data_IF_461885923343
#
_entry.id   IF_461885923343
#
_cell.length_a   1.000
_cell.length_b   1.000
_cell.length_c   1.000
_cell.angle_alpha   90.00
_cell.angle_beta   90.00
_cell.angle_gamma   90.00
#
_symmetry.space_group_name_H-M   'P 1'
#
loop_
_entity.id
_entity.type
_entity.pdbx_description
1 polymer ?
#
# COMPACT_ATOMS: atom_id res chain seq x y z
N UNK A 1 62.88 11.75 -58.15
CA UNK A 1 61.66 11.49 -58.20
C UNK A 1 60.68 11.90 -57.55
N UNK A 2 60.01 13.45 -57.59
CA UNK A 2 59.07 13.85 -56.29
C UNK A 2 57.86 13.77 -56.44
N UNK A 3 57.05 13.22 -55.85
CA UNK A 3 55.72 13.46 -56.07
C UNK A 3 55.10 14.38 -55.61
N UNK A 4 53.63 14.86 -55.93
CA UNK A 4 53.38 16.30 -55.96
C UNK A 4 52.09 15.95 -54.59
N UNK A 5 52.68 16.84 -53.63
CA UNK A 5 51.53 16.89 -52.72
C UNK A 5 49.71 17.74 -53.34
N UNK A 6 48.83 16.86 -53.42
CA UNK A 6 47.58 17.32 -53.57
C UNK A 6 47.08 18.08 -52.33
N UNK A 7 46.63 19.58 -51.58
CA UNK A 7 46.48 19.74 -50.42
C UNK A 7 45.07 19.58 -50.55
N UNK A 8 44.18 18.91 -49.51
CA UNK A 8 42.54 18.89 -49.40
C UNK A 8 42.24 20.15 -48.60
N UNK A 9 42.30 21.32 -49.32
CA UNK A 9 41.57 22.21 -47.98
C UNK A 9 40.03 22.15 -47.94
N UNK A 10 39.92 21.25 -46.99
CA UNK A 10 38.17 21.07 -46.65
C UNK A 10 38.04 22.91 -46.01
N UNK A 11 36.53 23.20 -46.70
CA UNK A 11 36.34 24.91 -46.42
C UNK A 11 36.04 25.19 -45.40
N UNK A 12 36.51 25.97 -44.77
CA UNK A 12 36.49 26.74 -43.11
C UNK A 12 35.16 26.98 -42.63
N UNK A 13 34.25 26.85 -43.84
CA UNK A 13 32.76 27.16 -44.00
C UNK A 13 31.86 26.29 -43.86
N UNK A 14 32.86 24.69 -43.48
CA UNK A 14 32.06 23.61 -43.16
C UNK A 14 32.00 23.29 -41.54
N UNK A 15 33.34 23.47 -40.95
CA UNK A 15 33.85 23.48 -39.43
C UNK A 15 32.57 24.84 -38.92
N UNK A 16 32.28 25.77 -39.40
CA UNK A 16 31.88 27.17 -38.86
C UNK A 16 30.21 26.74 -38.88
N UNK A 17 29.84 26.06 -40.26
CA UNK A 17 28.02 26.06 -39.58
C UNK A 17 27.96 24.56 -38.72
N UNK A 18 29.09 23.53 -38.39
CA UNK A 18 28.98 22.61 -37.04
C UNK A 18 28.84 22.96 -36.08
N UNK A 19 29.50 23.84 -35.83
CA UNK A 19 29.77 24.91 -34.56
C UNK A 19 28.80 25.57 -34.39
N UNK A 20 27.96 26.64 -35.28
CA UNK A 20 26.53 26.94 -34.83
C UNK A 20 25.72 25.84 -34.68
N UNK A 21 25.52 24.73 -35.24
CA UNK A 21 24.24 23.79 -34.78
C UNK A 21 24.43 22.96 -33.87
N UNK A 22 25.93 22.72 -33.61
CA UNK A 22 25.68 22.61 -31.50
C UNK A 22 25.51 23.43 -30.97
N UNK A 23 26.05 24.53 -30.85
CA UNK A 23 25.54 25.37 -29.61
C UNK A 23 23.88 26.30 -30.03
N UNK A 24 23.20 25.84 -30.66
CA UNK A 24 22.02 25.77 -30.63
C UNK A 24 20.99 24.71 -29.99
N UNK A 25 21.49 23.77 -30.20
CA UNK A 25 21.10 22.97 -29.46
C UNK A 25 20.77 22.79 -27.70
N UNK A 26 22.03 23.85 -27.31
CA UNK A 26 21.42 23.75 -26.16
C UNK A 26 20.33 24.53 -25.37
N UNK A 27 19.40 23.30 -25.20
CA UNK A 27 18.10 22.97 -24.30
C UNK A 27 17.77 24.44 -23.45
N UNK A 28 16.46 24.69 -23.71
CA UNK A 28 15.62 25.14 -22.82
C UNK A 28 15.96 23.91 -21.32
N UNK A 29 16.74 24.40 -20.22
CA UNK A 29 16.98 23.65 -19.07
C UNK A 29 15.47 24.54 -18.35
N UNK A 30 14.72 24.05 -18.08
CA UNK A 30 13.05 24.93 -16.86
C UNK A 30 13.49 23.98 -15.85
N UNK A 31 14.47 24.99 -15.26
CA UNK A 31 15.11 24.95 -13.33
C UNK A 31 13.37 24.63 -12.40
N UNK A 32 13.28 23.16 -12.61
CA UNK A 32 12.12 22.67 -11.30
C UNK A 32 12.61 23.21 -10.04
N UNK A 33 12.45 24.81 -9.47
CA UNK A 33 12.41 24.66 -8.17
C UNK A 33 11.96 23.74 -6.78
N UNK A 34 12.91 23.12 -6.29
CA UNK A 34 12.26 22.41 -5.41
C UNK A 34 12.94 22.77 -3.97
N UNK A 35 12.15 22.53 -3.12
CA UNK A 35 12.95 22.39 -1.85
C UNK A 35 13.27 21.09 -1.30
N UNK A 36 14.66 20.17 -1.62
CA UNK A 36 14.44 18.94 -1.00
C UNK A 36 13.86 18.84 0.37
N UNK A 37 13.13 17.84 0.60
CA UNK A 37 12.28 17.65 1.71
C UNK A 37 12.57 15.99 2.15
N UNK A 38 13.72 16.02 2.90
CA UNK A 38 13.46 14.51 3.24
C UNK A 38 12.41 14.12 3.88
N UNK A 39 11.85 13.00 3.96
CA UNK A 39 10.89 12.25 5.09
C UNK A 39 11.52 12.53 6.13
N UNK A 40 13.08 12.85 6.42
CA UNK A 40 13.68 13.27 7.94
C UNK A 40 13.83 15.19 7.90
N UNK A 41 12.83 16.15 6.89
CA UNK A 41 13.61 17.19 6.91
C UNK A 41 13.01 17.24 8.31
N UNK A 42 11.65 16.94 9.23
CA UNK A 42 11.74 17.20 10.54
C UNK A 42 11.36 15.89 11.34
N UNK A 43 12.36 15.60 12.28
CA UNK A 43 12.30 14.35 12.73
C UNK A 43 11.47 14.48 14.01
N UNK A 44 10.19 15.59 13.95
CA UNK A 44 9.27 15.24 14.58
C UNK A 44 7.84 15.23 13.89
N UNK A 45 8.04 14.32 12.34
CA UNK A 45 6.76 14.08 11.67
C UNK A 45 7.34 12.44 11.55
N UNK A 46 6.10 11.90 10.71
CA UNK A 46 5.80 11.11 10.15
C UNK A 46 5.25 10.88 9.08
N UNK A 47 5.73 10.55 8.17
CA UNK A 47 4.54 11.09 6.50
C UNK A 47 4.21 12.45 7.06
N UNK A 48 4.50 13.31 6.81
CA UNK A 48 4.40 15.17 7.07
C UNK A 48 2.71 14.97 8.17
N UNK A 49 2.83 14.24 8.88
CA UNK A 49 2.21 14.40 10.22
C UNK A 49 3.15 14.54 11.61
N UNK A 50 2.78 15.22 12.60
CA UNK A 50 2.91 15.29 13.75
C UNK A 50 3.39 13.91 14.38
N UNK A 51 4.52 13.49 14.82
CA UNK A 51 5.06 12.52 15.55
C UNK A 51 3.98 12.98 16.63
N UNK A 52 3.07 11.80 17.34
CA UNK A 52 2.32 12.08 18.68
C UNK A 52 2.28 10.52 19.84
N UNK A 53 2.35 10.72 20.97
CA UNK A 53 2.43 9.89 21.68
C UNK A 53 1.16 9.45 21.56
N UNK A 54 0.83 7.85 21.70
CA UNK A 54 -0.90 7.76 22.57
C UNK A 54 -1.09 6.04 22.53
N UNK A 55 -2.26 5.55 22.82
CA UNK A 55 -2.62 4.48 22.56
C UNK A 55 -2.74 4.28 20.83
N UNK A 56 -2.77 3.12 20.20
CA UNK A 56 -2.50 2.73 19.14
C UNK A 56 -3.52 1.51 19.23
N UNK A 57 -4.70 1.18 17.86
CA UNK A 57 -5.71 -0.13 18.33
C UNK A 57 -6.85 0.64 18.08
N UNK A 58 -8.08 -0.28 18.45
CA UNK A 58 -9.03 -0.16 18.47
C UNK A 58 -9.63 1.00 19.09
N UNK A 59 -10.52 1.70 19.42
CA UNK A 59 -11.13 3.07 19.90
C UNK A 59 -11.95 2.61 20.77
N UNK A 60 -12.34 3.10 22.66
CA UNK A 60 -12.93 2.84 23.40
C UNK A 60 -14.28 2.00 22.72
N UNK A 61 -14.56 3.15 21.71
CA UNK A 61 -16.40 3.29 21.42
C UNK A 61 -16.39 3.30 19.24
N UNK A 62 -15.58 2.21 19.43
CA UNK A 62 -15.73 1.78 17.42
C UNK A 62 -17.01 2.19 17.01
N UNK A 63 -17.08 3.10 15.69
CA UNK A 63 -18.33 2.63 14.81
C UNK A 63 -18.33 1.38 14.60
N UNK A 64 -19.87 0.97 14.48
CA UNK A 64 -20.28 -0.08 14.18
C UNK A 64 -19.91 -0.92 13.43
N UNK A 65 -19.21 -2.26 13.29
CA UNK A 65 -19.15 -2.81 11.69
C UNK A 65 -20.00 -3.82 11.61
N UNK A 66 -20.71 -4.38 10.74
CA UNK A 66 -21.53 -5.36 10.50
C UNK A 66 -20.89 -6.28 9.15
N UNK A 67 -20.10 -6.65 9.34
CA UNK A 67 -19.44 -7.73 8.05
C UNK A 67 -19.44 -9.59 8.48
N UNK A 68 -20.85 -9.94 8.06
CA UNK A 68 -20.50 -11.73 7.86
C UNK A 68 -19.44 -12.17 7.56
N UNK A 69 -18.85 -13.17 8.61
CA UNK A 69 -17.47 -13.71 8.22
C UNK A 69 -18.07 -15.23 8.40
N UNK A 70 -17.26 -15.81 7.10
CA UNK A 70 -17.62 -17.67 7.27
C UNK A 70 -16.31 -17.81 8.03
N UNK A 71 -16.65 -18.89 9.02
CA UNK A 71 -15.57 -19.88 9.49
C UNK A 71 -15.28 -18.81 11.00
N UNK A 72 -15.86 -17.56 11.02
CA UNK A 72 -15.85 -16.64 12.00
C UNK A 72 -15.85 -17.41 13.56
N UNK A 73 -15.23 -17.22 14.24
CA UNK A 73 -15.88 -17.42 15.82
C UNK A 73 -16.23 -16.09 16.61
N UNK A 74 -16.70 -15.17 16.02
CA UNK A 74 -16.72 -13.64 16.97
C UNK A 74 -15.72 -13.43 18.06
N UNK A 75 -14.79 -14.09 17.87
CA UNK A 75 -13.39 -13.85 18.79
C UNK A 75 -12.59 -12.28 18.87
N UNK A 76 -11.57 -12.41 19.81
CA UNK A 76 -11.16 -11.40 19.43
C UNK A 76 -10.50 -10.99 18.60
N UNK A 77 -10.02 -11.87 17.66
CA UNK A 77 -9.49 -11.48 16.12
C UNK A 77 -10.61 -10.86 15.14
N UNK A 78 -11.38 -11.98 15.04
CA UNK A 78 -12.32 -11.74 14.37
C UNK A 78 -13.39 -10.40 14.19
N UNK A 79 -13.36 -9.87 15.43
CA UNK A 79 -13.79 -8.64 16.02
C UNK A 79 -12.70 -7.18 15.75
N UNK A 80 -11.26 -7.89 15.52
CA UNK A 80 -10.31 -6.89 15.00
C UNK A 80 -10.57 -6.92 13.90
N UNK A 81 -10.03 -7.83 13.16
CA UNK A 81 -10.44 -7.72 11.51
C UNK A 81 -11.81 -7.22 10.83
N UNK A 82 -12.93 -7.88 11.76
CA UNK A 82 -14.38 -7.40 11.09
C UNK A 82 -14.20 -5.72 11.08
N UNK A 83 -14.02 -5.23 12.26
CA UNK A 83 -13.50 -3.78 12.33
C UNK A 83 -12.78 -2.74 11.80
N UNK A 84 -11.60 -3.61 11.31
CA UNK A 84 -10.28 -3.22 9.82
C UNK A 84 -10.88 -3.46 8.98
N UNK A 85 -11.46 -4.27 8.00
CA UNK A 85 -12.36 -4.31 7.31
C UNK A 85 -13.46 -3.24 6.69
N UNK A 86 -14.54 -3.06 7.67
CA UNK A 86 -15.45 -1.76 7.63
C UNK A 86 -14.47 -0.65 8.05
N UNK A 87 -13.44 -0.26 8.20
CA UNK A 87 -12.87 1.04 8.63
C UNK A 87 -12.30 1.61 6.95
N UNK A 88 -11.42 0.05 6.50
CA UNK A 88 -10.95 0.25 4.93
C UNK A 88 -11.88 0.17 4.29
N UNK A 89 -13.24 -0.21 4.05
CA UNK A 89 -14.14 -0.24 3.26
C UNK A 89 -14.88 1.67 3.65
N UNK A 90 -14.42 1.84 4.95
CA UNK A 90 -15.72 3.16 4.86
C UNK A 90 -14.59 4.52 4.27
N UNK A 91 -13.25 3.83 4.40
CA UNK A 91 -12.52 5.18 3.67
C UNK A 91 -12.60 5.21 2.08
N UNK A 92 -12.22 3.72 1.64
CA UNK A 92 -12.68 3.56 0.01
C UNK A 92 -13.85 3.30 -0.43
N UNK A 93 -15.24 3.82 0.26
CA UNK A 93 -15.63 4.11 -0.28
C UNK A 93 -16.11 5.58 -0.82
N UNK A 94 -15.15 6.54 -0.12
CA UNK A 94 -14.83 7.84 0.00
C UNK A 94 -13.82 8.44 -1.28
N UNK A 95 -12.71 7.83 -0.84
CA UNK A 95 -11.90 7.67 -1.70
C UNK A 95 -11.23 7.33 -3.06
N UNK A 96 -11.76 5.80 -3.35
CA UNK A 96 -11.66 5.69 -4.41
C UNK A 96 -12.03 6.26 -5.85
N UNK A 97 -13.64 6.57 -5.42
CA UNK A 97 -14.60 7.56 -6.88
C UNK A 97 -13.32 8.35 -6.57
N UNK A 98 -12.97 9.18 -6.02
CA UNK A 98 -11.67 10.40 -6.38
C UNK A 98 -10.58 9.93 -7.06
N UNK A 99 -10.53 9.05 -6.79
CA UNK A 99 -8.79 8.70 -7.24
C UNK A 99 -8.79 7.86 -8.51
N UNK A 100 -9.60 7.18 -8.94
CA UNK A 100 -9.67 6.51 -10.21
C UNK A 100 -11.08 6.71 -10.58
N UNK A 101 -11.53 7.28 -10.59
CA UNK A 101 -13.13 8.06 -11.48
C UNK A 101 -13.81 6.86 -11.56
N UNK A 102 -14.07 5.88 -10.90
CA UNK A 102 -14.75 5.06 -10.97
C UNK A 102 -15.76 4.07 -9.05
N UNK A 103 -16.55 3.38 -9.93
CA UNK A 103 -17.20 3.00 -8.79
C UNK A 103 -16.71 2.23 -7.69
N UNK A 104 -16.30 2.09 -5.87
CA UNK A 104 -15.99 1.28 -5.50
C UNK A 104 -16.84 0.15 -5.46
N UNK A 105 -16.25 -1.42 -5.27
CA UNK A 105 -17.07 -2.24 -4.90
C UNK A 105 -15.99 -3.12 -3.94
N UNK A 106 -16.78 -3.03 -2.22
CA UNK A 106 -16.57 -4.31 -1.39
C UNK A 106 -15.95 -5.69 -1.57
N UNK A 107 -15.46 -6.17 -1.33
CA UNK A 107 -14.88 -7.21 -1.12
C UNK A 107 -16.31 -8.30 -1.10
N UNK A 108 -16.65 -9.24 -1.88
CA UNK A 108 -17.64 -10.04 -1.76
C UNK A 108 -18.40 -10.42 -0.63
N UNK A 109 -16.91 -11.26 0.19
CA UNK A 109 -17.01 -11.80 1.23
C UNK A 109 -15.48 -12.01 1.73
N UNK A 110 -16.03 -12.49 3.44
CA UNK A 110 -15.25 -12.39 4.29
C UNK A 110 -14.62 -14.07 5.26
N UNK A 111 -13.43 -14.53 5.22
CA UNK A 111 -13.28 -15.70 5.40
C UNK A 111 -12.03 -15.84 6.56
N UNK A 112 -12.79 -16.48 7.95
CA UNK A 112 -11.82 -16.55 8.88
C UNK A 112 -11.26 -18.15 9.26
N UNK A 113 -10.24 -18.45 9.26
CA UNK A 113 -9.85 -19.80 9.83
C UNK A 113 -8.97 -19.68 11.13
N UNK A 114 -8.52 -21.09 11.64
CA UNK A 114 -7.51 -21.67 12.20
C UNK A 114 -6.73 -22.15 12.01
N UNK A 115 -5.58 -21.83 11.60
CA UNK A 115 -4.51 -23.25 10.73
C UNK A 115 -3.86 -23.93 11.84
N UNK A 116 -3.86 -23.30 13.42
CA UNK A 116 -3.29 -24.17 14.55
C UNK A 116 -4.52 -25.18 15.08
N UNK A 117 -5.61 -25.08 14.41
CA UNK A 117 -7.25 -25.83 14.84
C UNK A 117 -7.45 -27.36 14.49
N UNK A 118 -8.17 -27.92 14.51
CA UNK A 118 -8.19 -29.74 13.62
C UNK A 118 -9.39 -29.13 12.45
N UNK A 119 -9.98 -27.87 12.81
CA UNK A 119 -10.80 -27.59 11.82
C UNK A 119 -10.29 -27.48 10.20
N UNK A 120 -11.10 -27.95 9.50
CA UNK A 120 -10.52 -28.35 7.82
C UNK A 120 -11.60 -26.96 7.26
N UNK A 121 -10.71 -25.87 6.58
CA UNK A 121 -11.68 -25.24 5.98
C UNK A 121 -11.04 -24.75 4.86
N UNK A 122 -11.16 -24.23 3.55
CA UNK A 122 -10.67 -23.37 2.46
C UNK A 122 -10.66 -22.24 2.51
N UNK A 123 -9.89 -21.66 1.77
CA UNK A 123 -9.36 -20.36 1.22
C UNK A 123 -8.88 -20.40 -0.04
N UNK A 124 -9.22 -19.92 -1.30
CA UNK A 124 -8.88 -19.82 -2.53
C UNK A 124 -8.49 -21.04 -3.06
N UNK A 125 -9.14 -22.24 -3.09
CA UNK A 125 -8.97 -23.33 -3.33
C UNK A 125 -7.95 -23.99 -3.04
N UNK A 126 -7.35 -23.83 -1.19
CA UNK A 126 -6.13 -24.03 -0.83
C UNK A 126 -7.07 -24.34 0.84
N UNK A 127 -6.54 -25.86 0.98
CA UNK A 127 -6.76 -26.15 2.61
C UNK A 127 -5.81 -25.33 3.76
N UNK A 128 -6.39 -24.80 4.43
CA UNK A 128 -6.24 -23.76 5.72
C UNK A 128 -5.34 -24.27 7.05
N UNK A 129 -5.23 -25.70 7.19
CA UNK A 129 -4.95 -26.31 8.10
C UNK A 129 -3.47 -26.03 7.81
N UNK A 130 -2.43 -25.58 8.93
CA UNK A 130 -0.84 -24.97 8.85
C UNK A 130 -0.49 -23.66 8.25
N UNK A 131 -1.92 -23.40 7.33
CA UNK A 131 -1.86 -21.79 6.32
C UNK A 131 -1.89 -20.76 7.29
N UNK A 132 -0.88 -20.16 8.08
CA UNK A 132 -0.75 -19.29 9.01
C UNK A 132 -0.80 -18.03 7.86
N UNK A 133 -1.86 -17.68 7.00
CA UNK A 133 -1.75 -16.14 6.47
C UNK A 133 -2.76 -15.61 6.74
N UNK A 134 -2.97 -14.60 6.05
CA UNK A 134 -3.65 -13.91 5.13
C UNK A 134 -3.96 -13.41 3.66
N UNK A 135 -4.83 -13.47 3.22
CA UNK A 135 -5.05 -13.15 1.96
C UNK A 135 -6.25 -12.01 0.78
N UNK A 136 -6.15 -11.89 -0.37
CA UNK A 136 -7.32 -11.77 -0.97
C UNK A 136 -7.13 -12.69 -2.27
N UNK A 137 -8.49 -13.40 -2.58
CA UNK A 137 -8.61 -14.34 -3.30
C UNK A 137 -9.12 -13.37 -4.52
N UNK A 138 -8.45 -12.87 -5.73
CA UNK A 138 -9.16 -12.73 -6.94
C UNK A 138 -9.70 -13.24 -7.45
N UNK A 139 -10.00 -14.68 -7.92
CA UNK A 139 -11.11 -15.85 -8.30
C UNK A 139 -12.39 -15.63 -7.82
N UNK A 140 -12.66 -15.31 -6.60
CA UNK A 140 -13.37 -15.57 -5.65
C UNK A 140 -14.16 -13.69 -4.86
N UNK A 141 -13.31 -13.01 -4.89
CA UNK A 141 -13.47 -11.50 -4.81
C UNK A 141 -13.53 -11.94 -3.25
N UNK A 142 -13.01 -12.70 -2.67
CA UNK A 142 -12.60 -12.80 -0.54
C UNK A 142 -11.47 -12.62 -0.77
N UNK A 143 -11.19 -11.94 0.77
CA UNK A 143 -10.52 -11.34 2.33
C UNK A 143 -10.60 -12.00 3.05
N UNK A 144 -9.28 -12.78 3.22
CA UNK A 144 -9.33 -13.82 4.73
C UNK A 144 -8.28 -13.53 5.56
N UNK A 145 -8.13 -14.29 6.86
CA UNK A 145 -7.41 -14.31 7.62
C UNK A 145 -7.35 -15.35 8.76
N UNK A 146 -6.54 -15.79 8.76
CA UNK A 146 -5.54 -17.01 10.05
C UNK A 146 -6.17 -16.09 11.23
N UNK A 147 -7.27 -16.60 12.04
CA UNK A 147 -7.01 -15.59 13.55
C UNK A 147 -6.94 -16.94 14.45
N UNK A 148 -6.63 -18.29 14.08
CA UNK A 148 -5.65 -19.22 15.07
C UNK A 148 -3.86 -19.27 15.37
N UNK A 149 -3.30 -18.47 14.39
CA UNK A 149 -1.89 -18.25 14.53
C UNK A 149 -1.49 -17.00 13.63
N UNK A 150 -1.74 -16.55 12.60
CA UNK A 150 -1.27 -15.59 12.06
C UNK A 150 -1.42 -14.03 13.15
N UNK A 151 -2.85 -13.86 13.04
CA UNK A 151 -3.30 -12.56 13.98
C UNK A 151 -3.04 -12.15 15.09
N UNK A 152 -2.71 -13.49 16.14
CA UNK A 152 -2.72 -13.51 17.59
C UNK A 152 -0.49 -13.50 16.89
N UNK A 153 -0.28 -13.73 16.58
CA UNK A 153 1.22 -13.59 16.80
C UNK A 153 1.58 -11.93 16.04
N UNK A 154 0.76 -11.61 15.40
CA UNK A 154 1.37 -10.14 14.96
C UNK A 154 0.61 -8.88 15.65
N UNK A 155 -0.33 -9.23 16.36
CA UNK A 155 -0.62 -8.63 17.54
C UNK A 155 0.28 -8.48 18.70
N UNK A 156 1.13 -10.48 18.93
CA UNK A 156 2.32 -9.68 19.70
C UNK A 156 2.98 -9.02 19.63
N UNK A 157 3.64 -8.84 18.27
CA UNK A 157 4.46 -8.61 18.15
C UNK A 157 4.72 -7.30 17.67
N UNK A 158 3.83 -6.90 17.43
CA UNK A 158 3.87 -5.05 17.07
C UNK A 158 2.56 -4.56 17.29
N UNK A 159 1.76 -5.28 18.30
CA UNK A 159 0.20 -4.65 18.90
C UNK A 159 -1.13 -4.61 17.83
N UNK A 160 -2.18 -4.27 18.65
CA UNK A 160 -3.28 -4.65 17.23
C UNK A 160 -3.44 -3.50 16.18
N UNK A 161 -2.83 -2.72 16.13
CA UNK A 161 -2.76 -2.20 14.75
C UNK A 161 -2.07 -2.83 13.14
N UNK A 162 -1.58 -4.16 13.90
CA UNK A 162 -0.47 -4.91 12.68
C UNK A 162 -1.64 -5.79 12.08
N UNK A 163 -2.73 -5.86 12.68
CA UNK A 163 -4.45 -7.01 12.09
C UNK A 163 -4.59 -5.83 11.19
N UNK A 164 -5.28 -4.01 11.35
CA UNK A 164 -5.82 -3.58 9.94
C UNK A 164 -4.51 -3.15 9.27
N UNK A 165 -3.64 -3.49 9.36
CA UNK A 165 -2.21 -2.89 8.34
C UNK A 165 -2.15 -4.09 8.04
N UNK A 166 -1.98 -5.35 8.14
CA UNK A 166 -2.11 -6.68 7.27
C UNK A 166 -3.48 -6.64 6.54
N UNK A 167 -4.47 -6.46 6.90
CA UNK A 167 -5.72 -6.61 5.91
C UNK A 167 -5.96 -5.16 5.36
N UNK A 168 -5.18 -4.32 5.36
CA UNK A 168 -5.12 -2.95 4.37
C UNK A 168 -4.31 -3.33 3.36
N UNK A 169 -3.51 -4.25 3.36
CA UNK A 169 -2.34 -4.99 2.34
C UNK A 169 -3.14 -5.53 1.39
N UNK A 170 -4.19 -6.78 2.08
CA UNK A 170 -4.82 -7.70 1.59
C UNK A 170 -5.82 -6.66 0.56
N UNK A 171 -6.46 -5.79 1.22
CA UNK A 171 -7.44 -5.26 0.59
C UNK A 171 -6.86 -4.79 -0.71
N UNK A 172 -5.84 -3.61 -0.48
CA UNK A 172 -4.76 -3.31 -1.24
C UNK A 172 -5.01 -3.86 -2.75
N UNK A 173 -4.63 -5.65 -2.41
CA UNK A 173 -4.77 -6.26 -3.97
C UNK A 173 -6.30 -6.30 -4.16
N UNK A 174 -6.84 -5.92 -3.43
CA UNK A 174 -8.54 -6.18 -4.36
C UNK A 174 -8.69 -4.51 -5.12
N UNK A 175 -8.18 -3.36 -4.58
CA UNK A 175 -8.25 -2.72 -5.37
C UNK A 175 -7.51 -2.14 -6.54
N UNK A 176 -5.97 -2.92 -6.62
CA UNK A 176 -5.47 -3.18 -7.66
C UNK A 176 -6.41 -3.26 -8.65
N UNK A 177 -6.40 -4.72 -8.36
CA UNK A 177 -7.26 -5.31 -9.50
C UNK A 177 -8.39 -4.88 -10.05
N UNK A 178 -9.14 -4.13 -9.18
CA UNK A 178 -10.82 -3.39 -9.49
C UNK A 178 -10.21 -2.35 -10.37
N UNK A 179 -9.17 -1.55 -9.85
CA UNK A 179 -8.78 -0.54 -10.60
C UNK A 179 -7.86 -0.81 -12.11
N UNK A 180 -7.78 -2.29 -12.02
CA UNK A 180 -7.32 -2.43 -13.37
C UNK A 180 -5.77 -2.10 -13.72
N UNK A 181 -4.85 -1.79 -12.18
CA UNK A 181 -3.68 -1.77 -11.89
C UNK A 181 -2.86 -2.70 -12.59
N UNK A 182 -2.99 -4.20 -12.23
CA UNK A 182 -2.19 -5.08 -12.00
C UNK A 182 -2.81 -6.28 -12.95
N UNK A 183 -1.89 -7.09 -13.63
CA UNK A 183 -2.53 -8.24 -14.06
C UNK A 183 -1.58 -9.62 -13.73
N UNK A 184 -1.76 -10.82 -15.00
CA UNK A 184 -1.02 -11.53 -14.77
C UNK A 184 0.45 -11.31 -14.93
N UNK A 185 0.86 -10.23 -15.81
CA UNK A 185 2.01 -10.38 -16.32
C UNK A 185 2.83 -8.92 -15.46
N UNK A 186 2.28 -8.66 -14.77
CA UNK A 186 2.77 -7.49 -13.82
C UNK A 186 3.71 -8.25 -12.55
N UNK A 187 4.74 -7.86 -12.65
CA UNK A 187 5.79 -8.60 -11.24
C UNK A 187 5.08 -8.30 -9.86
N UNK A 188 5.35 -9.78 -9.61
CA UNK A 188 5.17 -10.06 -8.25
C UNK A 188 5.07 -8.75 -7.29
N UNK A 189 6.64 -8.38 -7.21
CA UNK A 189 7.06 -7.04 -6.33
C UNK A 189 6.86 -5.78 -6.22
N UNK A 190 6.17 -5.78 -7.97
CA UNK A 190 5.38 -4.52 -7.96
C UNK A 190 4.01 -4.23 -7.72
N UNK A 191 2.81 -5.73 -7.97
CA UNK A 191 1.66 -5.95 -7.28
C UNK A 191 1.64 -5.71 -5.98
N UNK A 192 2.49 -6.60 -5.05
CA UNK A 192 3.26 -6.45 -3.26
C UNK A 192 2.97 -4.94 -3.27
N UNK A 193 4.10 -3.91 -3.77
CA UNK A 193 4.52 -2.33 -3.24
C UNK A 193 3.37 -1.65 -3.69
N UNK A 194 2.41 -1.87 -4.81
CA UNK A 194 1.04 -1.11 -4.72
C UNK A 194 0.33 -1.42 -4.07
N UNK A 195 0.43 -2.53 -3.64
CA UNK A 195 -1.08 -2.45 -2.20
C UNK A 195 -0.34 -2.02 -1.28
N UNK A 196 0.66 -2.27 -0.67
CA UNK A 196 1.62 -1.86 0.52
C UNK A 196 1.13 -0.02 -0.04
N UNK A 197 1.51 0.16 -1.38
CA UNK A 197 1.38 1.92 -1.71
C UNK A 197 -0.02 1.99 -0.68
N UNK A 198 -1.31 1.80 -1.37
CA UNK A 198 -2.89 1.84 -0.62
C UNK A 198 -3.07 1.42 0.34
N UNK A 199 -2.69 0.57 1.28
CA UNK A 199 -2.68 0.75 2.79
C UNK A 199 -2.00 1.67 3.33
N UNK A 200 -0.95 2.30 2.80
CA UNK A 200 -0.05 3.25 3.48
C UNK A 200 -1.07 4.44 3.40
N UNK A 201 -1.75 4.77 2.67
CA UNK A 201 -3.62 5.78 2.57
C UNK A 201 -4.04 5.22 3.17
N UNK A 202 -4.53 4.27 3.50
CA UNK A 202 -5.40 4.06 4.81
C UNK A 202 -4.81 4.35 5.62
N UNK A 203 -3.54 4.11 6.43
CA UNK A 203 -2.75 3.98 7.69
C UNK A 203 -2.67 5.72 7.76
N UNK A 204 -2.63 6.14 6.78
CA UNK A 204 -2.14 8.11 6.89
C UNK A 204 -3.54 8.46 7.39
N UNK A 205 -4.91 8.30 6.78
CA UNK A 205 -6.26 8.59 7.07
C UNK A 205 -6.16 8.27 8.71
N UNK A 206 -5.85 6.88 9.26
CA UNK A 206 -6.25 6.37 10.53
C UNK A 206 -5.19 7.38 11.24
N UNK A 207 -3.83 7.76 11.21
CA UNK A 207 -3.15 8.33 11.81
C UNK A 207 -3.18 9.71 12.12
N UNK A 208 -4.16 10.65 11.25
CA UNK A 208 -5.17 11.93 11.10
C UNK A 208 -6.17 12.00 11.78
N UNK A 209 -6.17 10.47 12.68
CA UNK A 209 -7.41 10.92 13.84
C UNK A 209 -8.50 10.30 12.61
N UNK A 210 -8.26 10.84 11.74
CA UNK A 210 -10.13 10.57 10.67
C UNK A 210 -10.99 9.41 10.63
N UNK A 211 -10.73 8.22 10.88
CA UNK A 211 -11.34 6.84 11.41
C UNK A 211 -11.80 7.00 12.43
N UNK A 212 -13.04 6.48 12.06
CA UNK A 212 -14.04 6.18 13.39
C UNK A 212 -13.90 4.88 14.30
N UNK A 213 -12.74 3.81 13.47
CA UNK A 213 -12.67 2.64 14.65
C UNK A 213 -11.35 2.41 15.43
N UNK A 214 -10.26 2.85 14.07
CA UNK A 214 -8.37 2.77 14.86
C UNK A 214 -8.15 4.19 15.59
N UNK A 215 -7.43 4.05 16.11
CA UNK A 215 -6.72 5.58 16.54
C UNK A 215 -4.88 4.63 16.20
N UNK A 216 -3.89 5.74 15.37
CA UNK A 216 -2.67 5.05 14.85
C UNK A 216 -1.56 6.26 15.67
N UNK A 217 -1.14 6.36 16.31
CA UNK A 217 0.32 7.15 16.76
C UNK A 217 1.19 6.87 16.75
N UNK A 218 2.17 7.55 16.36
CA UNK A 218 3.96 7.93 15.50
C UNK A 218 4.69 7.08 16.76
N UNK A 219 4.67 7.47 17.83
CA UNK A 219 5.65 7.20 19.37
C UNK A 219 4.71 6.15 20.14
N UNK A 220 5.58 5.35 20.86
CA UNK A 220 5.31 4.39 21.86
C UNK A 220 4.70 5.39 23.01
N UNK A 221 3.82 5.29 23.85
CA UNK A 221 3.28 5.55 24.68
C UNK A 221 4.12 4.82 25.67
N UNK A 222 4.93 4.14 26.43
CA UNK A 222 6.13 3.50 27.17
C UNK A 222 5.26 4.59 28.46
N UNK A 223 4.68 4.18 28.92
CA UNK A 223 4.07 4.53 30.45
C UNK A 223 4.78 2.92 31.35
N UNK A 224 5.88 3.67 32.10
CA UNK A 224 6.32 2.53 32.90
C UNK A 224 5.26 2.40 33.64
#
# INVERSE_FOLDING_TARGET
MSLPDRWIHTPTVVLACCAVLTLTLSTCANTVGGVPISQLGNAYQVAGIPAVDGPSGLRPHPAPADRAVHGGDDGEMDRLAVNAVADIEDFWQEAYPKTFWATFHPVDSLTSWNSAGPDIANFCDSLTIGFDNAGYCVSQNSLGWDRGALLPKLVRMFGPMAVPMTLAHEYGHALTHQAKMVDPHTQTLVSEQMADCLAGTYLRWVAQGSSPRFTLTSTRSSRR
#
